data_IF_936388919802
#
_entry.id   IF_936388919802
#
_cell.length_a   1.000
_cell.length_b   1.000
_cell.length_c   1.000
_cell.angle_alpha   90.00
_cell.angle_beta   90.00
_cell.angle_gamma   90.00
#
_symmetry.space_group_name_H-M   'P 1'
#
loop_
_entity.id
_entity.type
_entity.pdbx_description
1 polymer ?
#
# COMPACT_ATOMS: atom_id res chain seq x y z
N UNK A 1 -11.21 -5.87 13.48
CA UNK A 1 -12.04 -5.35 14.22
C UNK A 1 -12.63 -3.83 13.67
N UNK A 2 -11.98 -2.75 13.00
CA UNK A 2 -12.14 -1.63 11.93
C UNK A 2 -13.71 -2.27 11.04
N UNK A 3 -13.40 -3.36 10.22
CA UNK A 3 -14.53 -3.94 9.85
C UNK A 3 -15.67 -4.63 10.26
N UNK A 4 -15.63 -4.83 11.72
CA UNK A 4 -16.95 -5.21 12.48
C UNK A 4 -17.63 -4.13 12.77
N UNK A 5 -17.06 -3.07 13.13
CA UNK A 5 -17.35 -1.96 13.76
C UNK A 5 -18.29 -0.89 12.57
N UNK A 6 -17.46 -1.01 11.56
CA UNK A 6 -18.06 -0.60 9.76
C UNK A 6 -19.83 -1.15 9.80
N UNK A 7 -19.56 -2.68 9.67
CA UNK A 7 -20.74 -3.15 9.58
C UNK A 7 -21.55 -2.98 10.71
N UNK A 8 -21.87 -2.85 11.88
CA UNK A 8 -22.39 -2.37 12.95
C UNK A 8 -22.81 -1.11 12.53
N UNK A 9 -22.45 -0.07 11.97
CA UNK A 9 -22.76 1.36 12.24
C UNK A 9 -21.65 1.89 13.00
N UNK A 10 -20.64 1.57 13.72
CA UNK A 10 -20.56 2.07 14.73
C UNK A 10 -19.80 3.12 14.20
N UNK A 11 -20.23 4.60 13.34
CA UNK A 11 -18.99 4.75 13.23
C UNK A 11 -18.03 5.94 13.32
N UNK A 12 -17.90 5.81 14.86
CA UNK A 12 -17.04 6.91 15.83
C UNK A 12 -15.66 5.74 15.84
N UNK A 13 -16.37 4.68 16.43
CA UNK A 13 -15.68 3.42 16.44
C UNK A 13 -15.04 2.72 15.33
N UNK A 14 -14.91 2.86 14.12
CA UNK A 14 -14.55 2.72 13.32
C UNK A 14 -13.48 3.96 12.56
N UNK A 15 -14.11 5.04 12.65
CA UNK A 15 -13.34 6.41 12.37
C UNK A 15 -11.41 6.16 13.80
N UNK A 16 -11.87 5.75 15.03
CA UNK A 16 -10.74 5.54 16.13
C UNK A 16 -10.14 4.20 15.50
N UNK A 17 -10.37 3.40 15.53
CA UNK A 17 -9.70 2.39 14.54
C UNK A 17 -8.83 2.70 13.13
N UNK A 18 -9.40 3.28 12.11
CA UNK A 18 -9.22 3.59 11.22
C UNK A 18 -7.41 5.03 11.60
N UNK A 19 -8.11 5.62 12.44
CA UNK A 19 -6.73 6.48 13.09
C UNK A 19 -5.51 5.99 13.06
N UNK A 20 -5.85 4.90 14.58
CA UNK A 20 -4.52 4.08 14.81
C UNK A 20 -4.18 3.24 13.61
N UNK A 21 -4.82 2.83 12.55
CA UNK A 21 -3.92 2.10 11.45
C UNK A 21 -3.68 3.11 10.77
N UNK A 22 -3.73 4.36 10.69
CA UNK A 22 -3.03 5.49 9.98
C UNK A 22 -1.81 5.86 10.52
N UNK A 23 -2.08 5.48 12.69
CA UNK A 23 -0.56 6.16 12.49
C UNK A 23 0.21 4.97 13.09
N UNK A 24 0.10 4.16 12.87
CA UNK A 24 0.54 2.93 12.71
C UNK A 24 1.56 2.56 11.20
N UNK A 25 0.52 3.34 10.01
CA UNK A 25 1.14 3.03 8.88
C UNK A 25 2.66 4.19 9.10
N UNK A 26 2.06 5.63 9.66
CA UNK A 26 3.19 6.69 9.42
C UNK A 26 4.06 6.25 10.50
N UNK A 27 4.03 5.67 11.18
CA UNK A 27 5.31 5.02 12.15
C UNK A 27 6.59 4.09 11.63
N UNK A 28 5.83 3.41 10.49
CA UNK A 28 6.21 2.57 9.81
C UNK A 28 7.20 3.02 8.24
N UNK A 29 6.48 4.28 7.95
CA UNK A 29 6.71 4.65 6.36
C UNK A 29 7.73 5.98 6.99
N UNK A 30 7.53 6.19 8.28
CA UNK A 30 8.33 7.81 8.40
C UNK A 30 7.66 8.81 7.66
N UNK A 31 8.43 10.09 8.12
CA UNK A 31 8.13 11.11 7.50
C UNK A 31 7.97 11.41 6.29
N UNK A 32 8.98 11.16 5.12
CA UNK A 32 9.26 11.00 3.84
C UNK A 32 7.77 9.81 3.29
N UNK A 33 7.50 8.71 3.82
CA UNK A 33 6.40 8.41 3.67
C UNK A 33 4.97 8.83 3.81
N UNK A 34 5.12 9.87 5.00
CA UNK A 34 3.66 10.40 5.24
C UNK A 34 3.67 11.39 4.21
N UNK A 35 4.02 11.95 3.94
CA UNK A 35 4.01 13.04 2.32
C UNK A 35 3.22 12.21 1.37
N UNK A 36 4.12 11.17 1.14
CA UNK A 36 3.55 10.35 -0.20
C UNK A 36 1.96 9.55 -0.12
N UNK A 37 2.18 9.64 1.54
CA UNK A 37 0.24 9.26 2.09
C UNK A 37 -0.74 9.92 1.79
N UNK A 38 -0.42 11.24 1.90
CA UNK A 38 -1.33 12.61 1.73
C UNK A 38 -1.28 12.70 0.31
N UNK A 39 -0.14 13.15 -0.67
CA UNK A 39 -0.39 13.01 -2.35
C UNK A 39 -1.02 11.86 -2.47
N UNK A 40 -1.25 10.25 -2.34
CA UNK A 40 -2.19 9.22 -2.87
C UNK A 40 -3.64 9.51 -1.86
N UNK A 41 -3.50 9.99 -1.17
CA UNK A 41 -5.26 10.68 -0.22
C UNK A 41 -5.31 11.34 -1.44
N UNK A 42 -4.96 12.55 -2.23
CA UNK A 42 -5.44 13.70 -2.59
C UNK A 42 -5.55 12.98 -4.12
N UNK A 43 -4.69 12.27 -4.84
CA UNK A 43 -5.11 11.78 -5.90
C UNK A 43 -6.70 10.58 -5.73
N UNK A 44 -6.58 10.25 -5.16
CA UNK A 44 -7.70 9.38 -4.61
C UNK A 44 -9.16 10.14 -4.57
N UNK A 45 -8.98 11.47 -3.87
CA UNK A 45 -9.84 12.54 -3.94
C UNK A 45 -10.41 13.06 -5.38
N UNK A 46 -9.53 13.46 -6.39
CA UNK A 46 -9.66 13.53 -7.38
C UNK A 46 -9.95 12.92 -8.78
N UNK A 47 -9.66 11.44 -8.60
CA UNK A 47 -10.33 10.61 -9.27
C UNK A 47 -11.67 9.88 -8.89
N UNK A 48 -11.79 9.84 -7.58
CA UNK A 48 -13.35 9.17 -6.61
C UNK A 48 -14.00 10.10 -6.95
N UNK A 49 -13.57 11.47 -7.68
CA UNK A 49 -14.87 12.55 -7.46
C UNK A 49 -15.86 13.09 -5.83
N UNK A 50 -14.84 12.87 -5.09
CA UNK A 50 -15.18 12.81 -3.72
C UNK A 50 -15.63 14.19 -2.81
N UNK A 51 -16.70 14.34 -2.23
CA UNK A 51 -17.26 16.12 -2.45
C UNK A 51 -15.88 16.66 -1.29
N UNK A 52 -15.54 17.86 -1.08
CA UNK A 52 -14.68 18.42 -0.51
C UNK A 52 -14.95 18.37 0.95
N UNK A 53 -16.27 18.63 1.58
CA UNK A 53 -16.81 18.00 3.01
C UNK A 53 -16.43 16.38 3.31
N UNK A 54 -16.90 15.92 2.87
CA UNK A 54 -16.23 14.21 2.96
C UNK A 54 -15.01 14.35 3.10
N UNK A 55 -14.21 14.48 2.05
CA UNK A 55 -12.56 14.97 2.22
C UNK A 55 -11.93 14.89 3.16
N UNK A 56 -12.08 16.50 3.48
CA UNK A 56 -11.74 16.89 4.41
C UNK A 56 -12.11 16.38 6.17
N UNK A 57 -13.36 15.59 6.32
CA UNK A 57 -13.26 14.95 7.22
C UNK A 57 -12.66 13.34 7.48
N UNK A 58 -12.47 13.00 6.43
CA UNK A 58 -11.17 11.40 6.09
C UNK A 58 -10.13 12.35 6.84
N UNK A 59 -9.25 13.23 5.88
CA UNK A 59 -7.86 13.99 6.01
C UNK A 59 -7.85 14.31 7.97
N UNK A 60 -9.18 14.67 8.05
CA UNK A 60 -8.79 14.87 9.70
C UNK A 60 -8.21 13.54 10.45
N UNK A 61 -9.11 12.45 10.11
CA UNK A 61 -8.96 11.25 10.98
C UNK A 61 -7.72 10.92 10.44
N UNK A 62 -7.03 10.91 9.30
CA UNK A 62 -5.84 10.21 8.68
C UNK A 62 -5.13 11.06 9.47
N UNK A 63 -4.96 12.48 9.11
CA UNK A 63 -3.95 13.18 9.02
C UNK A 63 -3.67 14.08 10.40
N UNK A 64 -4.96 13.99 11.58
CA UNK A 64 -4.75 15.14 12.56
C UNK A 64 -4.32 15.02 14.07
N UNK A 65 -3.05 14.88 14.09
CA UNK A 65 -2.26 14.73 15.53
C UNK A 65 -3.03 15.11 16.64
N UNK A 66 -3.91 16.17 16.56
CA UNK A 66 -4.28 16.53 18.40
C UNK A 66 -5.92 15.66 18.02
N UNK A 67 -6.28 14.73 17.67
CA UNK A 67 -7.31 13.98 17.60
C UNK A 67 -7.54 12.75 18.45
N UNK A 68 -5.97 13.28 19.50
CA UNK A 68 -6.09 12.14 20.66
C UNK A 68 -7.79 12.29 21.68
N UNK A 69 -8.07 11.45 21.61
CA UNK A 69 -9.73 10.56 21.78
C UNK A 69 -10.84 12.28 21.51
N UNK A 70 -10.35 12.80 20.39
CA UNK A 70 -11.52 14.03 19.74
C UNK A 70 -12.37 12.90 19.42
N UNK A 71 -13.82 13.08 19.55
CA UNK A 71 -15.09 12.07 18.79
C UNK A 71 -14.49 12.68 17.85
N UNK A 72 -14.81 12.14 16.94
CA UNK A 72 -15.22 12.43 15.28
C UNK A 72 -16.21 13.20 15.12
N UNK A 73 -16.08 14.28 14.13
CA UNK A 73 -16.68 14.81 13.96
C UNK A 73 -18.87 14.43 14.36
N UNK A 74 -19.46 15.20 14.71
CA UNK A 74 -21.09 14.56 14.88
C UNK A 74 -21.85 14.31 13.78
N UNK A 75 -20.96 14.78 12.65
CA UNK A 75 -21.50 14.76 10.64
C UNK A 75 -20.86 13.61 10.57
N UNK A 76 -20.08 12.49 11.28
CA UNK A 76 -19.02 11.58 10.77
C UNK A 76 -20.23 10.64 10.24
N UNK A 77 -21.31 10.57 9.31
CA UNK A 77 -22.52 9.76 9.08
C UNK A 77 -21.69 8.20 7.94
N UNK A 78 -22.76 7.81 7.75
CA UNK A 78 -22.19 6.46 7.21
C UNK A 78 -21.67 6.68 5.32
N UNK A 79 -21.89 7.93 5.08
CA UNK A 79 -21.16 8.69 3.50
C UNK A 79 -19.94 8.80 3.85
N UNK A 80 -18.98 9.38 4.70
CA UNK A 80 -17.87 9.74 5.15
C UNK A 80 -17.15 8.18 5.57
N UNK A 81 -17.54 7.37 6.70
CA UNK A 81 -17.12 6.53 6.57
C UNK A 81 -16.92 5.22 5.33
N UNK A 82 -18.03 5.25 4.68
CA UNK A 82 -17.97 4.73 3.20
C UNK A 82 -16.38 5.23 2.53
N UNK A 83 -16.20 6.63 2.28
CA UNK A 83 -15.40 7.03 1.95
C UNK A 83 -13.75 6.51 2.42
N UNK A 84 -14.01 6.70 3.69
CA UNK A 84 -12.80 6.57 4.83
C UNK A 84 -12.01 4.93 4.52
N UNK A 85 -13.36 4.07 4.47
CA UNK A 85 -13.13 2.32 4.13
C UNK A 85 -12.35 2.58 2.92
N UNK A 86 -12.82 3.04 1.96
CA UNK A 86 -12.06 2.86 0.62
C UNK A 86 -10.75 3.22 0.45
N UNK A 87 -10.80 4.75 1.44
CA UNK A 87 -9.17 5.41 1.16
C UNK A 87 -8.24 4.61 2.28
N UNK A 88 -8.98 3.98 2.93
CA UNK A 88 -7.92 3.57 4.32
C UNK A 88 -7.36 2.11 3.15
N UNK A 89 -8.50 1.12 2.88
CA UNK A 89 -7.90 -0.14 1.44
C UNK A 89 -7.20 0.57 0.28
N UNK A 90 -7.21 1.61 0.01
CA UNK A 90 -6.40 1.86 -0.94
C UNK A 90 -5.14 2.48 -0.51
N UNK A 91 -5.18 2.87 0.84
CA UNK A 91 -4.19 3.34 1.14
C UNK A 91 -2.82 2.49 1.58
N UNK A 92 -3.06 0.87 1.89
CA UNK A 92 -2.70 -0.15 2.64
C UNK A 92 -2.52 -0.92 1.31
N UNK A 93 -3.02 -1.28 0.21
CA UNK A 93 -2.90 -1.93 -0.77
C UNK A 93 -1.42 -1.10 -1.07
N UNK A 94 -1.52 0.15 -1.92
CA UNK A 94 -0.28 0.59 -2.14
C UNK A 94 0.63 0.49 -1.54
N UNK A 95 0.82 0.85 -0.30
CA UNK A 95 1.59 1.14 0.92
C UNK A 95 2.37 -0.42 0.92
N UNK A 96 1.55 -1.78 0.89
CA UNK A 96 1.97 -2.70 1.44
C UNK A 96 2.06 -3.87 0.32
N UNK A 97 0.89 -3.96 -0.29
CA UNK A 97 0.72 -4.86 -0.65
C UNK A 97 1.10 -5.16 -2.39
N UNK A 98 1.24 -3.34 -2.91
CA UNK A 98 1.99 -3.57 -4.55
C UNK A 98 3.52 -3.37 -3.69
N UNK A 99 3.86 -3.13 -2.56
CA UNK A 99 5.57 -3.63 -2.81
C UNK A 99 6.01 -5.15 -2.50
N UNK A 100 5.00 -5.20 -2.01
CA UNK A 100 4.91 -6.93 -1.71
C UNK A 100 4.93 -7.96 -3.30
N UNK A 101 4.07 -7.41 -3.80
CA UNK A 101 4.13 -7.91 -5.57
C UNK A 101 4.93 -7.67 -6.32
N UNK A 102 5.55 -6.51 -6.06
CA UNK A 102 6.92 -5.63 -6.89
C UNK A 102 8.08 -6.32 -6.28
N UNK A 103 8.59 -6.63 -5.27
CA UNK A 103 9.44 -7.20 -4.57
C UNK A 103 9.40 -9.19 -5.37
N UNK A 104 8.22 -9.60 -5.02
CA UNK A 104 8.31 -10.98 -5.82
C UNK A 104 8.85 -10.60 -7.02
N UNK A 105 8.00 -9.99 -7.89
CA UNK A 105 8.11 -9.84 -9.66
C UNK A 105 9.27 -9.68 -9.85
N UNK A 106 10.37 -8.88 -8.63
CA UNK A 106 11.74 -8.92 -9.45
C UNK A 106 12.77 -10.16 -8.78
N UNK A 107 11.85 -10.50 -7.38
CA UNK A 107 12.31 -12.23 -7.60
C UNK A 107 12.99 -13.23 -8.42
N UNK A 108 11.44 -13.14 -8.78
CA UNK A 108 10.95 -13.90 -10.08
C UNK A 108 12.00 -13.57 -11.35
N UNK A 109 12.35 -12.37 -11.79
CA UNK A 109 12.98 -11.99 -12.93
C UNK A 109 14.39 -12.31 -12.51
N UNK A 110 15.00 -11.77 -11.48
CA UNK A 110 16.47 -12.63 -11.28
C UNK A 110 16.22 -14.05 -11.08
N UNK A 111 15.84 -14.33 -10.63
CA UNK A 111 15.50 -15.66 -11.25
C UNK A 111 16.06 -16.38 -12.38
N UNK A 112 14.70 -16.31 -13.44
CA UNK A 112 15.12 -16.22 -14.53
C UNK A 112 16.43 -16.25 -15.47
N UNK A 113 17.00 -14.26 -15.18
CA UNK A 113 18.28 -13.81 -15.16
C UNK A 113 19.23 -14.71 -15.23
N UNK A 114 19.25 -14.99 -13.66
CA UNK A 114 20.78 -16.19 -13.43
C UNK A 114 20.88 -17.23 -13.87
N UNK A 115 19.63 -17.99 -14.33
CA UNK A 115 19.71 -19.11 -15.05
C UNK A 115 19.65 -19.25 -16.78
N UNK A 116 19.47 -17.90 -17.07
CA UNK A 116 19.96 -17.36 -18.84
C UNK A 116 21.57 -17.56 -18.68
N UNK A 117 21.98 -16.57 -17.85
CA UNK A 117 23.54 -16.67 -17.43
C UNK A 117 23.97 -18.09 -17.28
N UNK A 118 23.73 -19.05 -16.15
CA UNK A 118 24.00 -20.49 -16.03
C UNK A 118 23.92 -21.31 -17.14
N UNK A 119 22.69 -20.82 -18.36
CA UNK A 119 23.16 -21.84 -19.70
C UNK A 119 24.41 -21.23 -20.20
N UNK A 120 24.17 -19.83 -20.58
CA UNK A 120 25.68 -19.23 -21.14
C UNK A 120 26.85 -19.93 -20.95
N UNK A 121 27.19 -19.52 -19.89
CA UNK A 121 28.57 -20.54 -19.43
C UNK A 121 28.75 -21.86 -19.95
N UNK A 122 27.63 -22.55 -19.83
CA UNK A 122 27.62 -23.50 -19.74
C UNK A 122 27.65 -24.32 -21.48
N UNK A 123 27.34 -23.45 -22.47
CA UNK A 123 27.26 -23.42 -23.87
C UNK A 123 28.89 -22.99 -24.09
N UNK A 124 29.71 -22.47 -23.79
CA UNK A 124 30.71 -21.49 -23.77
C UNK A 124 31.99 -22.54 -23.70
N UNK A 125 31.68 -24.28 -22.79
CA UNK A 125 32.71 -24.99 -23.13
C UNK A 125 33.41 -25.49 -24.42
N UNK A 126 33.39 -25.35 -25.19
CA UNK A 126 34.09 -26.33 -26.11
C UNK A 126 34.61 -27.76 -25.73
N UNK A 127 33.94 -28.95 -26.28
CA UNK A 127 34.23 -30.24 -25.33
C UNK A 127 35.27 -30.38 -26.18
N UNK A 128 36.27 -30.88 -25.05
CA UNK A 128 37.83 -31.20 -25.12
C UNK A 128 37.81 -32.59 -25.60
N UNK A 129 36.72 -33.29 -26.00
CA UNK A 129 37.22 -34.77 -27.23
C UNK A 129 37.15 -34.37 -28.50
N UNK A 130 36.48 -33.01 -29.08
CA UNK A 130 36.47 -33.34 -30.59
C UNK A 130 37.63 -32.57 -31.29
N UNK A 131 38.45 -31.57 -30.32
CA UNK A 131 39.92 -31.54 -30.47
C UNK A 131 40.65 -32.01 -30.92
N UNK A 132 40.53 -33.56 -30.16
CA UNK A 132 41.38 -34.58 -30.34
C UNK A 132 41.20 -35.63 -31.84
N UNK A 133 39.94 -35.28 -32.75
CA UNK A 133 39.70 -36.08 -33.80
C UNK A 133 40.60 -35.25 -35.10
N UNK A 134 40.87 -34.50 -35.10
CA UNK A 134 41.39 -33.52 -36.13
C UNK A 134 42.86 -34.64 -35.85
N UNK A 135 42.90 -35.50 -37.34
CA UNK A 135 44.64 -34.77 -37.84
C UNK A 135 46.01 -33.70 -37.96
#
# INVERSE_FOLDING_TARGET
EALACYSAGLWQAFAAMCRQTAQAIFEDVGEAGRLRVFDTVTEIQQLGEIDEATFTAVCRVIFDPDSKGAKADPAFERRQAAALLETMKDLLNQTYVRKAKLRQALKVRRFFADQAAGIDDTEAEPDPKVSKLRP
#
